data_IF_611044631937
#
_entry.id   IF_611044631937
#
_cell.length_a   1.000
_cell.length_b   1.000
_cell.length_c   1.000
_cell.angle_alpha   90.00
_cell.angle_beta   90.00
_cell.angle_gamma   90.00
#
_symmetry.space_group_name_H-M   'P 1'
#
loop_
_entity.id
_entity.type
_entity.pdbx_description
1 polymer ?
#
# COMPACT_ATOMS: atom_id res chain seq x y z
N UNK A 1 6.66 34.51 18.91
CA UNK A 1 5.96 33.32 18.77
C UNK A 1 6.31 32.40 18.18
N UNK A 2 6.62 31.05 18.13
CA UNK A 2 6.84 30.58 16.50
C UNK A 2 5.33 29.64 16.91
N UNK A 3 4.56 29.29 15.66
CA UNK A 3 3.18 28.89 15.62
C UNK A 3 3.16 27.29 15.95
N UNK A 4 2.55 26.92 16.92
CA UNK A 4 2.21 25.63 17.48
C UNK A 4 2.16 24.70 16.29
N UNK A 5 2.20 23.72 16.12
CA UNK A 5 2.26 23.41 14.82
C UNK A 5 0.56 21.98 15.62
N UNK A 6 -0.69 22.52 14.42
CA UNK A 6 -1.58 21.93 14.65
C UNK A 6 -1.50 20.17 14.31
N UNK A 7 -1.37 19.40 15.61
CA UNK A 7 -1.66 17.77 15.00
C UNK A 7 -2.87 17.53 14.48
N UNK A 8 -3.28 17.44 13.74
CA UNK A 8 -4.38 16.95 13.07
C UNK A 8 -4.59 15.29 13.14
N UNK A 9 -3.90 14.99 14.15
CA UNK A 9 -4.14 13.79 14.41
C UNK A 9 -5.49 13.16 15.25
N UNK A 10 -5.91 14.16 15.64
CA UNK A 10 -7.41 14.50 16.69
C UNK A 10 -9.01 13.88 15.42
N UNK A 11 -8.72 14.17 14.23
CA UNK A 11 -9.69 14.12 13.29
C UNK A 11 -9.84 12.60 12.98
N UNK A 12 -8.52 11.30 12.89
CA UNK A 12 -8.56 10.16 12.67
C UNK A 12 -8.79 9.43 14.21
N UNK A 13 -9.02 10.00 15.23
CA UNK A 13 -9.31 8.64 16.84
C UNK A 13 -10.07 7.57 16.38
N UNK A 14 -11.54 7.62 15.69
CA UNK A 14 -11.88 6.66 15.83
C UNK A 14 -12.37 6.05 14.07
N UNK A 15 -11.07 6.52 13.52
CA UNK A 15 -11.66 5.47 11.86
C UNK A 15 -10.17 4.23 12.15
N UNK A 16 -10.94 3.42 12.03
CA UNK A 16 -10.02 1.89 11.93
C UNK A 16 -9.39 2.06 10.83
N UNK A 17 -8.03 1.78 10.68
CA UNK A 17 -7.48 1.77 9.58
C UNK A 17 -8.13 0.53 8.66
N UNK A 18 -8.21 0.42 7.49
CA UNK A 18 -8.63 -0.45 6.31
C UNK A 18 -7.35 -2.06 6.60
N UNK A 19 -6.27 -1.31 7.06
CA UNK A 19 -5.19 -2.13 7.28
C UNK A 19 -5.58 -3.67 8.62
N UNK A 20 -6.61 -3.32 10.01
CA UNK A 20 -6.83 -3.34 10.81
C UNK A 20 -7.74 -4.53 10.48
N UNK A 21 -9.01 -4.11 9.30
CA UNK A 21 -9.82 -5.02 9.46
C UNK A 21 -9.29 -5.97 7.99
N UNK A 22 -7.93 -6.02 7.61
CA UNK A 22 -7.74 -7.07 6.69
C UNK A 22 -7.16 -8.34 7.37
N UNK A 23 -6.58 -9.62 7.05
CA UNK A 23 -6.72 -10.70 7.72
C UNK A 23 -5.12 -10.84 7.34
N UNK A 24 -4.07 -10.73 8.39
CA UNK A 24 -2.84 -10.75 8.13
C UNK A 24 -2.41 -11.99 7.45
N UNK A 25 -2.94 -13.35 7.20
CA UNK A 25 -2.08 -14.81 7.03
C UNK A 25 -2.61 -14.59 5.37
N UNK A 26 -3.15 -13.50 4.85
CA UNK A 26 -3.32 -13.45 3.54
C UNK A 26 -1.93 -13.49 2.50
N UNK A 27 -1.58 -14.70 1.28
CA UNK A 27 -0.57 -14.06 1.26
C UNK A 27 -0.16 -13.28 0.51
N UNK A 28 -0.74 -12.37 -0.21
CA UNK A 28 -0.24 -11.20 -0.27
C UNK A 28 -0.47 -9.98 0.29
N UNK A 29 -0.77 -9.91 1.53
CA UNK A 29 -0.21 -9.12 2.67
C UNK A 29 0.97 -9.55 3.01
N UNK A 30 1.44 -10.84 3.17
CA UNK A 30 2.70 -11.42 3.84
C UNK A 30 3.78 -11.04 2.37
N UNK A 31 3.30 -11.70 1.51
CA UNK A 31 4.33 -11.20 0.14
C UNK A 31 4.34 -9.54 0.03
N UNK A 32 3.28 -8.57 0.37
CA UNK A 32 3.67 -7.36 0.70
C UNK A 32 4.94 -6.75 1.61
N UNK A 33 4.97 -7.20 2.71
CA UNK A 33 5.92 -7.35 3.96
C UNK A 33 7.08 -7.78 3.59
N UNK A 34 7.47 -8.70 2.67
CA UNK A 34 8.51 -9.54 2.05
C UNK A 34 9.31 -8.33 1.01
N UNK A 35 8.67 -7.65 -0.03
CA UNK A 35 9.03 -7.17 -0.62
C UNK A 35 9.69 -5.75 -0.06
N UNK A 36 11.34 -5.57 -0.67
CA UNK A 36 11.83 -4.07 -0.10
C UNK A 36 11.58 -3.32 -1.39
N UNK A 37 10.51 -2.20 -0.76
CA UNK A 37 8.92 -1.57 -1.81
C UNK A 37 10.32 -0.49 -1.56
N UNK A 38 11.19 -0.20 -0.71
CA UNK A 38 11.99 1.41 -0.95
C UNK A 38 13.01 1.24 -2.28
N UNK A 39 13.55 0.25 -2.22
CA UNK A 39 14.59 -0.15 -3.31
C UNK A 39 13.92 0.16 -4.65
N UNK A 40 12.54 -0.30 -5.13
CA UNK A 40 12.20 -0.38 -6.33
C UNK A 40 11.45 1.30 -6.31
N UNK A 41 11.20 1.92 -5.17
CA UNK A 41 10.80 3.07 -5.08
C UNK A 41 11.65 4.11 -6.25
N UNK A 42 12.84 3.71 -5.06
CA UNK A 42 14.34 4.71 -5.54
C UNK A 42 14.29 4.41 -6.84
N UNK A 43 14.64 2.88 -7.09
CA UNK A 43 14.77 2.85 -9.41
C UNK A 43 13.62 3.15 -9.83
N UNK A 44 12.65 3.06 -9.55
CA UNK A 44 11.75 3.41 -10.65
C UNK A 44 11.00 5.04 -10.61
N UNK A 45 11.75 5.73 -9.70
CA UNK A 45 11.65 7.13 -9.32
C UNK A 45 12.78 8.08 -10.63
N UNK A 46 13.55 7.60 -10.78
CA UNK A 46 14.49 7.95 -11.83
C UNK A 46 13.83 7.65 -13.35
N UNK A 47 13.23 6.87 -13.33
CA UNK A 47 12.37 6.48 -15.09
C UNK A 47 11.25 7.82 -15.03
N UNK A 48 10.67 8.23 -14.17
CA UNK A 48 9.41 9.25 -13.99
C UNK A 48 10.40 10.62 -14.16
N UNK A 49 9.98 11.47 -15.10
CA UNK A 49 9.85 12.92 -15.42
C UNK A 49 9.09 13.62 -14.12
N UNK A 50 10.30 14.34 -13.52
CA UNK A 50 9.73 14.93 -12.01
C UNK A 50 8.79 16.24 -12.78
N UNK A 51 9.00 17.03 -13.94
CA UNK A 51 8.19 18.48 -14.13
C UNK A 51 7.11 18.30 -15.30
N UNK A 52 7.25 16.63 -15.99
CA UNK A 52 6.37 16.65 -17.24
C UNK A 52 4.84 15.68 -16.57
N UNK A 53 3.77 15.87 -16.40
CA UNK A 53 3.21 14.86 -16.70
C UNK A 53 2.54 13.99 -14.99
N UNK A 54 1.94 13.42 -14.53
CA UNK A 54 1.43 12.74 -13.49
C UNK A 54 2.92 12.01 -12.47
N UNK A 55 2.67 12.87 -11.44
CA UNK A 55 4.28 12.16 -10.50
C UNK A 55 4.06 10.68 -10.26
N UNK A 56 5.11 10.09 -10.30
CA UNK A 56 5.43 8.96 -9.51
C UNK A 56 4.46 8.41 -8.54
N UNK A 57 3.56 6.92 -9.02
CA UNK A 57 2.89 6.66 -7.95
C UNK A 57 3.53 5.36 -7.63
N UNK A 58 3.08 5.46 -6.20
CA UNK A 58 3.80 4.06 -5.26
C UNK A 58 3.86 2.92 -6.29
N UNK A 59 5.05 2.38 -6.68
CA UNK A 59 5.20 0.88 -7.08
C UNK A 59 4.39 -0.06 -6.66
N UNK A 60 4.08 -0.19 -5.23
CA UNK A 60 3.27 -1.35 -4.72
C UNK A 60 1.45 -1.04 -4.85
N UNK A 61 1.32 0.00 -5.41
CA UNK A 61 -0.27 0.18 -5.82
C UNK A 61 -0.50 -0.37 -7.49
N UNK A 62 0.55 0.26 -8.12
CA UNK A 62 0.24 -0.95 -9.66
C UNK A 62 0.75 -1.96 -9.93
N UNK A 63 1.87 -2.58 -8.93
CA UNK A 63 1.40 -4.01 -8.88
C UNK A 63 0.43 -4.80 -7.99
N UNK A 64 -0.40 -3.84 -7.34
CA UNK A 64 -1.73 -4.52 -6.88
C UNK A 64 -2.76 -4.24 -7.79
N UNK A 65 -2.26 -3.40 -8.92
CA UNK A 65 -3.34 -3.23 -9.57
C UNK A 65 -3.34 -4.30 -10.72
N UNK A 66 -1.97 -4.52 -11.48
CA UNK A 66 -1.65 -5.59 -12.06
C UNK A 66 -1.31 -7.04 -11.80
N UNK A 67 -1.88 -7.28 -10.50
CA UNK A 67 -2.04 -8.63 -10.53
C UNK A 67 -3.17 -9.06 -10.30
N UNK A 68 -3.47 -9.67 -11.58
CA UNK A 68 -4.70 -10.40 -11.59
C UNK A 68 -5.63 -11.24 -10.10
N UNK A 69 -6.90 -10.77 -9.74
CA UNK A 69 -7.07 -11.53 -8.98
C UNK A 69 -7.12 -13.36 -9.14
N UNK A 70 -6.62 -14.25 -10.23
CA UNK A 70 -6.98 -15.61 -10.72
C UNK A 70 -6.55 -16.35 -9.52
N UNK A 71 -5.42 -15.50 -8.80
CA UNK A 71 -5.80 -16.65 -7.07
C UNK A 71 -6.69 -16.56 -6.09
N UNK A 72 -7.60 -16.04 -6.36
CA UNK A 72 -8.85 -15.88 -5.49
C UNK A 72 -9.80 -16.71 -5.92
N UNK A 73 -9.69 -17.63 -7.15
CA UNK A 73 -10.42 -18.57 -7.52
C UNK A 73 -9.90 -20.36 -7.08
N UNK A 74 -8.83 -20.26 -6.34
CA UNK A 74 -8.33 -21.73 -5.73
C UNK A 74 -8.44 -21.80 -4.14
N UNK A 75 -8.66 -20.64 -3.80
CA UNK A 75 -8.86 -20.97 -2.14
C UNK A 75 -11.12 -21.24 -1.78
N UNK A 76 -10.91 -22.63 -2.30
CA UNK A 76 -12.01 -23.11 -1.21
C UNK A 76 -11.20 -23.42 -0.07
N UNK A 77 -11.40 -22.67 0.76
CA UNK A 77 -11.41 -23.10 2.30
C UNK A 77 -12.61 -23.58 2.91
N UNK A 78 -12.52 -24.82 2.39
CA UNK A 78 -13.43 -25.34 3.52
C UNK A 78 -13.49 -24.96 4.96
N UNK A 79 -14.72 -24.20 5.74
CA UNK A 79 -14.35 -23.48 7.09
C UNK A 79 -15.12 -24.90 7.30
N UNK A 80 -15.77 -25.80 8.53
CA UNK A 80 -16.20 -26.58 8.73
C UNK A 80 -16.68 -25.59 10.03
#
# INVERSE_FOLDING_TARGET
MKPNRLDNQQGRLFKSRFSDELNPDYPLIQLSKLIEWKQFEEEFDKLFVEKIGQPAKPVKLVVGFLLPCNTCAGLQFRYN
#
